data_IF_842378141446
#
_entry.id   IF_842378141446
#
_cell.length_a   1.000
_cell.length_b   1.000
_cell.length_c   1.000
_cell.angle_alpha   90.00
_cell.angle_beta   90.00
_cell.angle_gamma   90.00
#
_symmetry.space_group_name_H-M   'P 1'
#
loop_
_entity.id
_entity.type
_entity.pdbx_description
1 polymer ?
#
# COMPACT_ATOMS: atom_id res chain seq x y z
N UNK A 1 -25.83 14.16 -6.89
CA UNK A 1 -26.07 15.89 -7.74
C UNK A 1 -24.21 16.11 -6.64
N UNK A 2 -23.53 17.20 -7.97
CA UNK A 2 -22.52 17.45 -7.42
C UNK A 2 -22.92 19.02 -6.93
N UNK A 3 -22.50 19.38 -5.88
CA UNK A 3 -22.55 20.76 -5.41
C UNK A 3 -22.62 21.70 -6.12
N UNK A 4 -23.41 22.49 -6.17
CA UNK A 4 -23.67 24.29 -7.02
C UNK A 4 -22.10 24.96 -6.69
N UNK A 5 -21.84 25.72 -7.31
CA UNK A 5 -20.54 26.51 -6.72
C UNK A 5 -21.21 27.72 -5.99
N UNK A 6 -20.74 27.82 -4.87
CA UNK A 6 -21.29 29.08 -3.99
C UNK A 6 -20.56 28.33 -2.02
N UNK A 7 -19.82 27.60 -2.01
CA UNK A 7 -19.41 27.05 -0.93
C UNK A 7 -18.08 27.16 -0.75
N UNK A 8 -17.45 27.74 0.85
CA UNK A 8 -16.01 27.04 0.76
C UNK A 8 -15.51 25.94 -0.02
N UNK A 9 -14.76 25.29 -0.55
CA UNK A 9 -13.97 24.97 -1.48
C UNK A 9 -13.16 25.03 -2.67
N UNK A 10 -12.22 23.98 -3.00
CA UNK A 10 -11.69 23.66 -4.27
C UNK A 10 -12.47 23.87 -5.30
N UNK A 11 -12.14 24.69 -6.24
CA UNK A 11 -13.22 24.15 -7.68
C UNK A 11 -12.95 22.97 -7.54
N UNK A 12 -13.82 21.65 -8.19
CA UNK A 12 -13.74 20.46 -9.31
C UNK A 12 -13.15 20.73 -10.42
N UNK A 13 -12.69 20.19 -11.04
CA UNK A 13 -11.89 20.50 -12.79
C UNK A 13 -12.93 18.39 -13.57
N UNK A 14 -13.60 18.79 -14.68
CA UNK A 14 -14.08 17.88 -15.07
C UNK A 14 -12.80 17.18 -15.51
N UNK A 15 -11.82 16.60 -15.00
CA UNK A 15 -10.74 15.18 -15.39
C UNK A 15 -11.01 15.01 -14.07
N UNK A 16 -10.83 16.20 -12.90
CA UNK A 16 -10.28 15.20 -11.44
C UNK A 16 -12.41 14.33 -11.01
N UNK A 17 -12.91 15.02 -11.78
CA UNK A 17 -14.48 14.83 -11.81
C UNK A 17 -14.75 13.15 -12.20
N UNK A 18 -14.31 13.11 -13.52
CA UNK A 18 -14.32 12.22 -14.37
C UNK A 18 -13.05 10.68 -13.69
N UNK A 19 -12.18 11.23 -13.14
CA UNK A 19 -11.63 10.04 -12.06
C UNK A 19 -12.58 9.95 -11.10
N UNK A 20 -12.87 10.40 -10.31
CA UNK A 20 -13.69 10.24 -8.59
C UNK A 20 -15.04 9.05 -9.42
N UNK A 21 -15.54 9.54 -10.47
CA UNK A 21 -17.13 8.48 -11.25
C UNK A 21 -16.04 7.08 -11.74
N UNK A 22 -14.93 7.06 -12.10
CA UNK A 22 -14.31 6.19 -12.56
C UNK A 22 -14.18 5.18 -11.23
N UNK A 23 -13.43 5.22 -10.84
CA UNK A 23 -12.88 4.86 -9.24
C UNK A 23 -14.13 4.42 -8.52
N UNK A 24 -15.48 4.81 -8.39
CA UNK A 24 -16.42 4.79 -7.28
C UNK A 24 -17.88 3.86 -7.88
N UNK A 25 -17.10 4.12 -9.47
CA UNK A 25 -18.82 3.41 -10.00
C UNK A 25 -18.25 3.43 -11.53
N UNK A 26 -17.17 3.34 -11.83
CA UNK A 26 -16.42 2.54 -13.24
C UNK A 26 -16.84 0.84 -12.93
N UNK A 27 -16.64 0.57 -13.96
CA UNK A 27 -16.58 -1.04 -14.95
C UNK A 27 -15.23 -1.09 -15.12
N UNK A 28 -14.51 -2.29 -15.20
CA UNK A 28 -13.45 -2.64 -15.63
C UNK A 28 -12.35 -3.35 -14.92
N UNK A 29 -11.52 -4.55 -15.67
CA UNK A 29 -10.59 -5.25 -15.22
C UNK A 29 -9.68 -4.14 -14.62
N UNK A 30 -9.35 -3.32 -14.34
CA UNK A 30 -8.39 -2.52 -14.50
C UNK A 30 -8.71 -1.44 -12.98
N UNK A 31 -10.12 -1.10 -13.45
CA UNK A 31 -10.32 -0.52 -12.19
C UNK A 31 -10.80 -1.52 -10.99
N UNK A 32 -11.10 -2.43 -11.22
CA UNK A 32 -11.34 -3.72 -9.95
C UNK A 32 -9.83 -4.02 -9.51
N UNK A 33 -9.19 -4.29 -10.04
CA UNK A 33 -8.17 -4.26 -9.74
C UNK A 33 -7.12 -3.36 -8.59
N UNK A 34 -7.43 -1.75 -9.04
CA UNK A 34 -7.20 -0.72 -8.25
C UNK A 34 -7.80 -0.82 -6.99
N UNK A 35 -9.03 -0.94 -6.88
CA UNK A 35 -9.90 -1.21 -5.91
C UNK A 35 -9.39 -2.18 -4.94
N UNK A 36 -9.12 -3.25 -5.38
CA UNK A 36 -8.10 -4.02 -4.52
C UNK A 36 -7.24 -3.48 -4.16
N UNK A 37 -6.69 -3.40 -4.68
CA UNK A 37 -4.80 -2.51 -4.63
C UNK A 37 -4.97 -1.72 -3.41
N UNK A 38 -5.88 -0.79 -3.47
CA UNK A 38 -6.14 0.34 -2.57
C UNK A 38 -6.78 -0.62 -1.17
N UNK A 39 -7.83 -1.02 -0.91
CA UNK A 39 -8.49 -2.18 -0.78
C UNK A 39 -7.04 -2.49 0.83
N UNK A 40 -6.41 -3.66 0.18
CA UNK A 40 -4.87 -4.33 0.41
C UNK A 40 -3.95 -3.34 1.29
N UNK A 41 -3.68 -2.38 0.92
CA UNK A 41 -2.57 -1.18 1.07
C UNK A 41 -3.37 -0.21 2.18
N UNK A 42 -4.38 -0.85 2.43
CA UNK A 42 -5.19 0.21 3.49
C UNK A 42 -5.43 -0.75 4.86
N UNK A 43 -5.41 -1.92 4.46
CA UNK A 43 -4.99 -3.07 4.75
C UNK A 43 -3.51 -3.04 5.81
N UNK A 44 -2.68 -2.93 4.97
CA UNK A 44 -1.43 -2.96 5.32
C UNK A 44 -0.65 -1.39 6.00
N UNK A 45 -1.55 -0.65 5.63
CA UNK A 45 -1.82 0.90 6.45
C UNK A 45 -1.97 0.40 7.99
N UNK A 46 -3.33 0.03 8.33
CA UNK A 46 -3.86 -0.25 9.47
C UNK A 46 -3.46 -0.91 10.21
N UNK A 47 -2.59 -2.36 9.73
CA UNK A 47 -1.93 -3.26 10.55
C UNK A 47 0.04 -2.72 10.78
N UNK A 48 0.20 -1.54 10.08
CA UNK A 48 1.40 -0.92 10.04
C UNK A 48 1.25 0.10 11.21
N UNK A 49 -0.24 1.05 10.91
CA UNK A 49 -0.63 1.75 12.63
C UNK A 49 -0.65 1.03 13.82
N UNK A 50 -0.97 -0.31 14.11
CA UNK A 50 -1.19 -0.64 15.39
C UNK A 50 0.09 -0.69 15.46
N UNK A 51 1.29 -1.09 14.86
CA UNK A 51 2.70 -1.49 15.27
C UNK A 51 3.47 -0.11 15.32
N UNK A 52 3.44 1.17 14.40
CA UNK A 52 3.79 2.32 14.60
C UNK A 52 3.40 2.89 16.01
N UNK A 53 2.05 2.67 16.44
CA UNK A 53 1.53 3.05 17.63
C UNK A 53 2.45 2.29 19.11
N UNK A 54 2.58 1.18 18.72
CA UNK A 54 3.52 0.46 19.70
C UNK A 54 5.23 1.21 19.58
N UNK A 55 5.66 1.01 18.54
CA UNK A 55 6.98 1.43 18.43
C UNK A 55 7.23 3.12 18.88
N UNK A 56 6.40 4.38 18.84
CA UNK A 56 6.09 5.57 19.11
C UNK A 56 5.67 5.52 20.77
N UNK A 57 5.76 4.32 21.32
CA UNK A 57 5.36 4.22 22.96
C UNK A 57 3.58 4.58 23.01
N UNK A 58 3.16 4.78 22.33
CA UNK A 58 1.23 4.99 23.02
C UNK A 58 0.98 3.65 23.18
N UNK A 59 1.44 2.47 22.69
CA UNK A 59 0.75 1.15 22.96
C UNK A 59 2.19 0.79 24.11
N UNK A 60 1.82 0.17 25.30
CA UNK A 60 2.68 -0.57 26.38
C UNK A 60 3.43 -1.88 25.39
N UNK A 61 2.56 -2.93 24.87
CA UNK A 61 2.16 -3.94 24.35
C UNK A 61 1.81 -3.80 22.48
N UNK A 62 2.30 -4.31 22.11
CA UNK A 62 1.12 -5.10 20.26
C UNK A 62 0.10 -5.56 20.96
N UNK A 63 -1.00 -5.46 20.51
CA UNK A 63 -2.22 -6.35 20.77
C UNK A 63 -2.60 -7.44 19.89
N UNK A 64 -2.06 -9.25 20.29
CA UNK A 64 -1.64 -10.08 19.83
C UNK A 64 -1.88 -11.02 20.49
N UNK A 65 -2.49 -11.61 19.48
CA UNK A 65 -3.04 -12.86 20.37
C UNK A 65 -1.72 -13.97 21.43
N UNK A 66 -2.11 -14.86 21.95
CA UNK A 66 -0.86 -15.05 22.89
C UNK A 66 -0.51 -16.74 22.31
N UNK A 67 0.24 -17.11 21.10
CA UNK A 67 0.20 -18.29 20.50
C UNK A 67 1.26 -18.10 20.34
N UNK A 68 1.70 -19.94 20.59
CA UNK A 68 3.17 -19.97 20.14
C UNK A 68 4.17 -19.52 18.83
N UNK A 69 4.97 -19.10 18.81
CA UNK A 69 5.60 -18.39 17.80
C UNK A 69 5.55 -16.84 17.38
N UNK A 70 4.47 -16.42 17.73
CA UNK A 70 3.83 -14.85 17.99
C UNK A 70 4.78 -14.59 19.48
N UNK A 71 5.09 -13.08 18.97
CA UNK A 71 6.03 -12.58 19.96
C UNK A 71 6.19 -10.72 18.49
N UNK A 72 5.07 -9.60 18.67
CA UNK A 72 5.18 -8.95 18.27
C UNK A 72 6.36 -8.18 18.93
N UNK A 73 5.86 -7.79 20.18
CA UNK A 73 7.14 -6.98 21.52
C UNK A 73 8.35 -7.04 20.85
N UNK A 74 9.09 -8.66 20.72
CA UNK A 74 10.29 -9.17 20.51
C UNK A 74 11.30 -8.67 19.47
N UNK A 75 10.20 -8.47 18.18
CA UNK A 75 9.92 -8.37 16.79
C UNK A 75 10.29 -6.65 16.67
N UNK A 76 9.29 -6.09 17.43
CA UNK A 76 8.84 -4.53 16.78
C UNK A 76 9.76 -3.59 17.30
N UNK A 77 10.11 -3.99 19.04
CA UNK A 77 11.34 -3.45 20.19
C UNK A 77 12.62 -3.72 19.50
N UNK A 78 12.77 -5.03 18.63
CA UNK A 78 14.14 -4.76 17.86
C UNK A 78 14.91 -3.62 17.46
N UNK A 79 16.33 -3.79 17.50
CA UNK A 79 16.92 -2.44 17.22
C UNK A 79 17.09 -2.63 15.80
N UNK A 80 16.67 -3.55 15.10
CA UNK A 80 16.32 -3.92 13.07
C UNK A 80 15.49 -3.00 12.82
N UNK A 81 14.09 -3.28 13.86
CA UNK A 81 13.13 -2.03 13.75
C UNK A 81 13.04 -0.63 13.14
N UNK A 82 14.37 -0.59 13.76
CA UNK A 82 14.68 1.27 13.71
C UNK A 82 15.84 1.02 12.67
N UNK A 83 16.94 0.23 12.31
CA UNK A 83 18.06 0.17 11.92
C UNK A 83 17.92 1.28 10.70
N UNK A 84 17.27 1.68 9.87
CA UNK A 84 16.45 2.70 8.17
C UNK A 84 15.93 4.17 9.21
N UNK A 85 17.54 4.99 8.95
CA UNK A 85 17.09 6.15 9.71
C UNK A 85 17.33 6.62 11.01
N UNK A 86 17.27 5.46 11.87
CA UNK A 86 17.14 5.72 13.12
C UNK A 86 15.39 5.73 13.44
N UNK A 87 14.54 5.50 12.56
CA UNK A 87 13.09 6.06 12.11
C UNK A 87 12.68 4.15 12.42
N UNK A 88 11.44 4.41 12.66
CA UNK A 88 10.37 3.48 13.50
C UNK A 88 9.85 2.75 11.63
N UNK A 89 10.68 1.29 11.67
CA UNK A 89 10.63 0.78 10.07
C UNK A 89 8.29 0.58 9.87
N UNK A 90 7.72 0.67 10.75
CA UNK A 90 6.00 0.60 10.54
C UNK A 90 5.74 2.30 10.26
N UNK A 91 6.23 3.68 10.58
CA UNK A 91 6.33 4.61 10.23
C UNK A 91 6.62 4.76 8.69
N UNK A 92 8.20 3.92 8.06
CA UNK A 92 8.56 3.87 6.99
C UNK A 92 7.62 3.40 5.78
N UNK A 93 6.83 2.36 6.54
CA UNK A 93 6.27 1.34 5.88
C UNK A 93 4.79 1.93 5.33
N UNK A 94 4.33 2.85 6.30
CA UNK A 94 2.96 3.27 6.19
C UNK A 94 3.27 4.54 5.19
N UNK A 95 3.91 5.22 5.31
CA UNK A 95 4.33 5.77 4.20
C UNK A 95 4.43 5.52 2.73
N UNK A 96 4.87 4.14 2.81
CA UNK A 96 5.66 3.21 1.98
C UNK A 96 3.96 2.98 1.26
N UNK A 97 3.12 2.78 2.17
CA UNK A 97 1.61 1.94 2.13
C UNK A 97 0.76 3.23 0.88
N UNK A 98 1.01 4.39 1.97
CA UNK A 98 0.49 5.70 1.32
C UNK A 98 0.98 6.08 0.09
N UNK A 99 2.29 6.33 -0.52
CA UNK A 99 2.29 5.90 -1.83
C UNK A 99 1.59 5.37 -3.04
N UNK A 100 1.91 3.82 -2.31
CA UNK A 100 0.63 2.72 -3.18
C UNK A 100 -0.17 3.23 -3.30
N UNK A 101 -1.08 3.14 -2.53
CA UNK A 101 -2.31 3.85 -2.22
C UNK A 101 -2.80 4.77 -3.27
N UNK A 102 -1.78 6.12 -3.19
CA UNK A 102 -2.07 7.08 -3.97
C UNK A 102 -1.61 7.12 -5.62
N UNK A 103 -1.10 6.20 -5.70
CA UNK A 103 -0.47 5.52 -7.04
C UNK A 103 -1.84 5.17 -7.98
N UNK A 104 -2.43 3.94 -6.92
CA UNK A 104 -3.80 3.41 -7.00
C UNK A 104 -5.01 4.23 -7.63
N UNK A 105 -5.03 5.50 -6.57
CA UNK A 105 -5.84 6.52 -6.88
C UNK A 105 -5.67 7.33 -8.58
N UNK A 106 -4.47 7.34 -8.60
CA UNK A 106 -4.04 8.59 -9.64
C UNK A 106 -4.46 7.89 -11.26
N UNK A 107 -5.15 8.96 -11.78
CA UNK A 107 -5.68 8.78 -13.06
C UNK A 107 -6.99 7.83 -13.44
N UNK A 108 -7.75 8.73 -14.55
CA UNK A 108 -8.80 7.68 -14.88
C UNK A 108 -8.82 6.09 -15.21
N UNK A 109 -10.00 5.68 -15.94
CA UNK A 109 -9.86 4.40 -16.15
C UNK A 109 -9.37 4.35 -17.51
N UNK A 110 -8.46 5.21 -18.32
CA UNK A 110 -8.16 5.25 -19.54
C UNK A 110 -6.42 5.76 -19.24
N UNK A 111 -5.83 5.45 -17.74
CA UNK A 111 -4.43 6.10 -17.75
C UNK A 111 -3.68 5.05 -18.59
N UNK A 112 -3.55 3.85 -18.53
CA UNK A 112 -2.69 3.01 -19.56
C UNK A 112 -2.56 3.41 -20.61
N UNK A 113 -3.11 4.44 -21.38
CA UNK A 113 -3.21 4.73 -22.56
C UNK A 113 -2.55 6.32 -22.49
N UNK A 114 -3.28 7.17 -21.64
CA UNK A 114 -2.85 8.33 -21.54
C UNK A 114 -1.82 8.64 -20.84
N UNK A 115 -1.85 8.42 -19.54
CA UNK A 115 -0.91 8.43 -18.48
C UNK A 115 0.24 6.69 -18.47
N UNK A 116 0.57 6.36 -19.61
CA UNK A 116 0.79 5.21 -18.64
C UNK A 116 2.55 5.13 -18.29
N UNK A 117 3.26 6.13 -17.71
CA UNK A 117 4.19 6.09 -16.27
C UNK A 117 3.43 5.95 -15.29
N UNK A 118 2.52 5.95 -14.54
CA UNK A 118 1.29 5.85 -13.47
C UNK A 118 1.04 4.42 -13.30
N UNK A 119 0.83 3.63 -14.27
CA UNK A 119 0.54 1.87 -13.53
C UNK A 119 2.22 1.68 -13.88
N UNK A 120 2.62 1.92 -14.33
CA UNK A 120 4.44 1.49 -14.10
C UNK A 120 5.34 1.52 -12.89
N UNK A 121 5.05 2.90 -12.40
CA UNK A 121 5.53 3.45 -11.42
C UNK A 121 4.54 2.44 -10.33
N UNK A 122 3.25 2.23 -10.22
CA UNK A 122 2.67 1.33 -9.39
C UNK A 122 2.86 -0.29 -9.25
N UNK A 123 3.53 -0.30 -10.61
CA UNK A 123 3.82 -2.06 -10.80
C UNK A 123 4.94 -1.90 -9.90
N UNK A 124 6.08 -1.33 -10.15
CA UNK A 124 7.39 -1.01 -9.47
C UNK A 124 7.18 -0.93 -8.02
N UNK A 125 6.67 0.23 -7.48
CA UNK A 125 6.45 0.22 -6.09
C UNK A 125 5.90 -1.07 -5.66
N UNK A 126 4.58 -1.77 -6.10
CA UNK A 126 4.11 -2.64 -5.37
C UNK A 126 5.39 -4.05 -5.36
N UNK A 127 5.88 -4.08 -6.61
CA UNK A 127 7.19 -5.03 -6.89
C UNK A 127 8.20 -4.38 -5.48
N UNK A 128 8.44 -3.20 -5.24
CA UNK A 128 9.66 -3.06 -3.79
C UNK A 128 8.87 -3.37 -2.39
N UNK A 129 7.61 -3.28 -2.48
CA UNK A 129 6.92 -3.50 -1.03
C UNK A 129 6.77 -4.96 -0.89
N UNK A 130 6.41 -6.07 -1.74
CA UNK A 130 6.37 -7.13 -1.95
C UNK A 130 7.87 -8.07 -1.45
N UNK A 131 9.13 -7.11 -2.35
CA UNK A 131 10.01 -8.10 -2.07
C UNK A 131 10.79 -6.61 -0.31
N UNK A 132 10.21 -6.31 0.20
CA UNK A 132 10.30 -5.80 1.78
C UNK A 132 9.58 -6.70 2.31
N UNK A 133 8.16 -6.93 2.51
CA UNK A 133 7.38 -7.46 2.49
C UNK A 133 7.87 -8.81 3.26
N UNK A 134 8.64 -9.75 1.93
CA UNK A 134 9.31 -10.85 2.01
C UNK A 134 10.44 -10.97 2.89
N UNK A 135 11.46 -9.70 2.59
CA UNK A 135 12.65 -9.58 3.48
C UNK A 135 12.50 -9.74 4.76
N UNK A 136 11.57 -8.90 5.00
CA UNK A 136 11.03 -8.28 6.70
C UNK A 136 10.78 -9.81 7.19
N UNK A 137 9.71 -10.30 6.66
CA UNK A 137 8.63 -11.76 7.08
C UNK A 137 10.23 -12.61 7.36
N UNK A 138 11.38 -13.01 6.59
CA UNK A 138 12.50 -13.85 6.66
C UNK A 138 13.23 -13.76 7.70
N UNK A 139 13.24 -12.20 7.90
CA UNK A 139 14.52 -11.77 8.70
C UNK A 139 13.64 -12.13 10.43
N UNK A 140 12.25 -11.89 10.30
CA UNK A 140 11.29 -12.49 11.64
C UNK A 140 11.76 -13.79 11.76
N UNK A 141 11.65 -14.70 10.93
CA UNK A 141 11.51 -16.08 11.18
C UNK A 141 13.20 -16.74 11.26
N UNK A 142 13.88 -15.91 10.29
CA UNK A 142 15.35 -16.52 10.53
C UNK A 142 16.28 -15.97 12.17
N UNK A 143 15.76 -14.24 12.10
CA UNK A 143 16.35 -13.81 13.21
C UNK A 143 15.92 -13.90 14.27
N UNK A 144 15.37 -13.87 14.54
CA UNK A 144 13.96 -13.19 15.96
C UNK A 144 13.29 -14.71 16.23
N UNK A 145 12.88 -15.81 15.47
CA UNK A 145 12.46 -17.04 16.06
C UNK A 145 10.97 -16.53 16.25
N UNK A 146 10.60 -15.63 16.48
CA UNK A 146 9.15 -15.33 16.46
C UNK A 146 8.83 -14.20 14.96
N UNK A 147 7.35 -14.47 14.88
CA UNK A 147 6.77 -13.86 14.07
C UNK A 147 5.96 -12.39 15.19
N UNK A 148 5.85 -11.61 14.23
CA UNK A 148 4.58 -10.39 14.70
C UNK A 148 3.52 -10.23 13.30
N UNK A 149 2.24 -10.57 13.40
CA UNK A 149 1.21 -10.88 13.31
C UNK A 149 0.84 -9.99 12.37
N UNK A 150 0.55 -8.57 12.96
CA UNK A 150 0.56 -7.25 12.15
C UNK A 150 1.63 -7.30 11.03
N UNK A 151 2.54 -7.25 11.03
CA UNK A 151 3.37 -7.28 10.56
C UNK A 151 3.29 -8.56 9.20
N UNK A 152 3.13 -9.63 9.79
CA UNK A 152 2.42 -10.85 8.42
C UNK A 152 1.86 -10.24 7.86
N UNK A 153 0.42 -9.71 8.04
CA UNK A 153 -0.61 -9.23 7.27
C UNK A 153 -0.23 -8.43 6.83
N UNK A 154 0.19 -7.13 7.06
CA UNK A 154 0.85 -5.45 6.40
C UNK A 154 1.47 -6.36 5.14
N UNK A 155 2.67 -7.41 5.17
CA UNK A 155 3.39 -7.97 4.15
C UNK A 155 2.76 -8.87 3.09
N UNK A 156 1.72 -9.91 3.83
CA UNK A 156 1.14 -10.34 2.82
C UNK A 156 -0.04 -9.71 2.12
N UNK A 157 -0.71 -8.44 2.34
CA UNK A 157 -1.42 -7.38 1.68
C UNK A 157 -0.46 -6.74 0.81
N UNK A 158 0.53 -6.35 0.90
CA UNK A 158 1.70 -5.96 0.35
C UNK A 158 1.95 -6.67 -0.69
N UNK A 159 2.39 -8.19 -0.79
CA UNK A 159 2.67 -8.81 -1.55
C UNK A 159 1.48 -9.43 -2.44
N UNK A 160 0.23 -9.45 -2.11
CA UNK A 160 -1.26 -9.36 -3.30
C UNK A 160 -1.25 -8.42 -3.79
N UNK A 161 -0.99 -7.42 -3.93
CA UNK A 161 -0.93 -6.04 -4.77
C UNK A 161 -0.13 -6.50 -5.81
N UNK A 162 0.81 -7.13 -6.13
CA UNK A 162 1.77 -6.97 -7.19
C UNK A 162 1.03 -7.88 -8.53
N UNK A 163 0.43 -8.96 -8.42
CA UNK A 163 -0.06 -9.55 -9.04
C UNK A 163 -1.63 -8.78 -9.63
N UNK A 164 -1.39 -8.08 -8.85
CA UNK A 164 -2.87 -7.10 -9.71
C UNK A 164 -2.61 -6.09 -10.25
N UNK A 165 -1.34 -5.26 -10.36
CA UNK A 165 -0.83 -4.58 -10.81
C UNK A 165 -0.08 -4.66 -11.93
N UNK A 166 -0.03 -6.02 -12.27
CA UNK A 166 0.87 -6.44 -13.34
C UNK A 166 -0.34 -6.41 -14.43
N UNK A 167 -1.21 -6.54 -15.05
CA UNK A 167 -2.06 -6.28 -16.35
C UNK A 167 -2.12 -5.06 -16.78
N UNK A 168 -2.51 -3.90 -15.71
CA UNK A 168 -2.42 -2.79 -16.41
C UNK A 168 -1.07 -2.09 -16.87
N UNK A 169 0.04 -2.70 -15.58
CA UNK A 169 1.53 -2.07 -16.48
C UNK A 169 1.35 -2.68 -17.63
N UNK A 170 1.36 -4.08 -18.02
CA UNK A 170 1.59 -4.71 -18.60
C UNK A 170 0.91 -3.89 -20.29
N UNK A 171 -0.53 -3.79 -20.26
CA UNK A 171 -1.45 -2.59 -21.04
C UNK A 171 -0.47 -1.52 -21.51
N UNK A 172 -0.04 -0.43 -19.96
CA UNK A 172 0.87 0.57 -20.51
C UNK A 172 2.17 0.23 -21.06
N UNK A 173 3.09 -0.63 -20.99
CA UNK A 173 4.08 -0.98 -21.43
C UNK A 173 3.60 -0.95 -23.24
N UNK A 174 2.89 -1.91 -23.42
CA UNK A 174 2.40 -1.81 -25.05
C UNK A 174 1.92 -0.46 -25.45
N UNK A 175 1.37 -0.16 -25.00
CA UNK A 175 1.31 1.55 -25.62
C UNK A 175 2.52 2.50 -26.21
N UNK A 176 3.43 2.23 -24.70
CA UNK A 176 5.01 2.96 -25.05
C UNK A 176 5.34 2.08 -26.51
N UNK A 177 5.44 0.90 -26.29
CA UNK A 177 6.18 0.11 -27.55
C UNK A 177 5.44 0.28 -28.89
N UNK A 178 4.53 0.68 -29.10
CA UNK A 178 3.70 1.01 -30.30
C UNK A 178 3.45 2.29 -30.78
N UNK A 179 4.42 3.28 -29.72
CA UNK A 179 4.83 4.12 -30.52
C UNK A 179 6.44 4.47 -30.66
#
# INVERSE_FOLDING_TARGET
>A
MRPRPGGVGRPGSAAAERVSDDLRRGSGAHLEQRRWIAGLSTLASAALGVVGLYQFGVLRRVPEPPLPGLGADAVDASGEAYQLLRTPDAALGLLSAGVTLALAGMGDRDRARDTPWVPLALAAKTAADAAGGVYLFAEQVTRHRRVCSWCTVAALAQLATLPLAVPEARAALRRLRER
#
